data_IF_290868292988
#
_entry.id   IF_290868292988
#
_cell.length_a   1.000
_cell.length_b   1.000
_cell.length_c   1.000
_cell.angle_alpha   90.00
_cell.angle_beta   90.00
_cell.angle_gamma   90.00
#
_symmetry.space_group_name_H-M   'P 1'
#
loop_
_entity.id
_entity.type
_entity.pdbx_description
1 polymer ?
#
# COMPACT_ATOMS: atom_id res chain seq x y z
N UNK A 1 36.63 30.97 1.64
CA UNK A 1 35.53 29.77 2.00
C UNK A 1 34.35 30.75 2.43
N UNK A 2 32.88 29.64 1.81
CA UNK A 2 32.15 29.91 2.62
C UNK A 2 30.83 30.93 1.72
N UNK A 3 30.09 31.43 1.38
CA UNK A 3 28.82 30.29 1.50
C UNK A 3 27.81 30.53 -0.07
N UNK A 4 27.75 30.08 -1.00
CA UNK A 4 26.57 29.97 -2.09
C UNK A 4 25.28 29.56 -0.96
N UNK A 5 24.22 30.15 -0.72
CA UNK A 5 23.08 29.40 -0.54
C UNK A 5 21.66 30.35 -0.74
N UNK A 6 21.50 30.01 -2.38
CA UNK A 6 20.50 30.29 -3.17
C UNK A 6 19.20 29.67 -1.97
N UNK A 7 18.18 30.17 -1.67
CA UNK A 7 17.12 30.11 -1.01
C UNK A 7 15.98 30.18 -1.49
N UNK A 8 14.88 30.24 -1.97
CA UNK A 8 13.68 30.18 -2.28
C UNK A 8 12.63 29.35 -1.85
N UNK A 9 11.38 29.24 -1.72
CA UNK A 9 11.08 30.67 -0.87
C UNK A 9 10.37 29.80 0.46
N UNK A 10 10.31 30.69 1.57
CA UNK A 10 9.11 30.19 2.67
C UNK A 10 7.47 30.96 2.41
N UNK A 11 6.76 30.53 2.88
CA UNK A 11 5.53 31.09 3.86
C UNK A 11 4.65 30.78 2.53
N UNK A 12 3.73 29.15 2.59
CA UNK A 12 2.69 29.45 2.58
C UNK A 12 1.62 30.11 3.05
N UNK A 13 1.09 31.70 2.68
CA UNK A 13 0.95 32.63 3.57
C UNK A 13 -0.77 32.00 3.93
N UNK A 14 -1.28 31.21 5.15
CA UNK A 14 -2.64 30.99 5.41
C UNK A 14 -3.28 32.00 5.14
N UNK A 15 -4.15 32.89 4.48
CA UNK A 15 -4.63 34.25 5.00
C UNK A 15 -6.24 33.41 5.84
N UNK A 16 -6.27 33.69 6.86
CA UNK A 16 -7.57 32.94 7.88
C UNK A 16 -9.10 34.35 7.64
N UNK A 17 -9.60 33.69 6.70
CA UNK A 17 -10.52 34.94 6.61
C UNK A 17 -11.64 34.64 7.40
N UNK A 18 -12.29 35.45 8.14
CA UNK A 18 -12.88 35.66 9.13
C UNK A 18 -14.01 34.84 9.13
N UNK A 19 -14.35 34.69 10.84
CA UNK A 19 -15.35 33.00 10.92
C UNK A 19 -16.72 32.83 10.65
N UNK A 20 -17.09 32.11 9.52
CA UNK A 20 -18.42 31.77 9.81
C UNK A 20 -18.07 30.37 9.87
N UNK A 21 -18.91 29.86 10.99
CA UNK A 21 -18.60 28.21 11.34
C UNK A 21 -19.06 26.86 10.18
N UNK A 22 -18.42 26.79 9.28
CA UNK A 22 -18.11 25.82 7.88
C UNK A 22 -17.38 24.75 8.44
N UNK A 23 -17.41 23.63 9.52
CA UNK A 23 -17.21 22.15 9.62
C UNK A 23 -17.14 21.75 7.94
N UNK A 24 -15.52 22.04 7.50
CA UNK A 24 -15.79 21.51 6.35
C UNK A 24 -15.40 20.04 6.33
N UNK A 25 -16.44 18.71 6.52
CA UNK A 25 -16.06 17.39 6.55
C UNK A 25 -14.64 16.97 6.34
N UNK A 26 -13.96 16.59 7.25
CA UNK A 26 -12.40 16.00 6.61
C UNK A 26 -12.38 15.18 5.44
N UNK A 27 -12.08 15.42 4.08
CA UNK A 27 -12.17 14.80 2.73
C UNK A 27 -11.68 13.17 3.15
N UNK A 28 -12.88 12.54 3.08
CA UNK A 28 -13.21 11.38 3.44
C UNK A 28 -12.49 10.63 2.27
N UNK A 29 -10.79 10.60 1.89
CA UNK A 29 -10.58 10.17 0.75
C UNK A 29 -10.96 8.84 1.01
N UNK A 30 -11.44 8.50 -0.19
CA UNK A 30 -12.16 7.07 -0.29
C UNK A 30 -10.36 6.26 -0.27
N UNK A 31 -10.01 5.15 -0.04
CA UNK A 31 -8.80 5.04 -0.31
C UNK A 31 -8.72 4.72 -1.72
N UNK A 32 -7.57 4.94 -2.07
CA UNK A 32 -7.48 4.92 -3.76
C UNK A 32 -7.19 3.57 -3.97
N UNK A 33 -7.75 2.39 -3.22
CA UNK A 33 -8.03 1.06 -3.59
C UNK A 33 -9.22 0.74 -3.56
N UNK A 34 -9.98 1.41 -3.39
CA UNK A 34 -11.57 1.63 -3.68
C UNK A 34 -11.94 1.55 -5.00
N UNK A 35 -11.34 2.79 -5.74
CA UNK A 35 -11.61 2.68 -7.19
C UNK A 35 -10.82 1.47 -7.74
N UNK A 36 -10.00 1.08 -7.46
CA UNK A 36 -9.55 -0.94 -7.75
C UNK A 36 -10.21 -1.64 -7.92
N UNK A 37 -11.34 -1.96 -7.42
CA UNK A 37 -12.42 -2.41 -7.21
C UNK A 37 -13.53 -2.58 -8.42
N UNK A 38 -13.03 -1.73 -9.54
CA UNK A 38 -13.73 -1.66 -11.14
C UNK A 38 -12.79 -2.42 -11.74
N UNK A 39 -12.03 -3.60 -11.12
CA UNK A 39 -11.05 -4.39 -12.24
C UNK A 39 -11.81 -4.89 -13.18
N UNK A 40 -11.48 -4.38 -14.55
CA UNK A 40 -12.23 -5.44 -15.57
C UNK A 40 -12.20 -6.89 -15.19
N UNK A 41 -11.07 -7.08 -14.72
CA UNK A 41 -11.15 -8.82 -13.99
C UNK A 41 -11.94 -9.28 -13.48
N UNK A 42 -12.07 -10.80 -13.43
CA UNK A 42 -13.12 -11.83 -12.34
C UNK A 42 -12.36 -11.23 -11.31
N UNK A 43 -13.16 -11.03 -9.87
CA UNK A 43 -12.46 -10.92 -8.65
C UNK A 43 -11.24 -11.95 -8.20
N UNK A 44 -11.50 -12.69 -8.59
CA UNK A 44 -10.62 -14.32 -8.85
C UNK A 44 -8.87 -13.96 -9.09
N UNK A 45 -9.04 -13.50 -10.34
CA UNK A 45 -8.00 -13.24 -11.10
C UNK A 45 -7.44 -11.83 -10.55
N UNK A 46 -7.98 -11.05 -9.89
CA UNK A 46 -8.05 -9.61 -9.70
C UNK A 46 -7.12 -9.71 -8.08
N UNK A 47 -7.51 -11.00 -7.32
CA UNK A 47 -6.94 -11.54 -5.69
C UNK A 47 -5.44 -12.09 -5.87
N UNK A 48 -5.45 -12.69 -7.17
CA UNK A 48 -4.19 -13.68 -7.73
C UNK A 48 -3.12 -12.34 -8.04
N UNK A 49 -3.96 -11.56 -8.69
CA UNK A 49 -2.71 -10.53 -9.55
C UNK A 49 -1.92 -9.23 -8.04
N UNK A 50 -3.47 -9.16 -7.43
CA UNK A 50 -2.85 -8.51 -5.99
C UNK A 50 -1.88 -9.58 -5.21
N UNK A 51 -2.04 -10.72 -4.62
CA UNK A 51 -1.16 -11.21 -4.70
C UNK A 51 0.05 -11.05 -4.97
N UNK A 52 0.64 -11.30 -6.05
CA UNK A 52 1.67 -11.37 -6.54
C UNK A 52 2.17 -9.77 -6.63
N UNK A 53 1.37 -8.58 -6.86
CA UNK A 53 1.84 -7.32 -6.50
C UNK A 53 2.23 -7.03 -5.15
N UNK A 54 1.49 -7.76 -4.20
CA UNK A 54 1.98 -7.60 -3.03
C UNK A 54 3.55 -8.39 -2.56
N UNK A 55 3.25 -9.26 -3.29
CA UNK A 55 4.80 -10.30 -3.28
C UNK A 55 6.25 -9.79 -3.89
N UNK A 56 5.83 -8.74 -4.61
CA UNK A 56 7.08 -8.06 -5.30
C UNK A 56 7.34 -6.96 -4.09
N UNK A 57 6.39 -6.31 -3.74
CA UNK A 57 6.61 -4.94 -2.66
C UNK A 57 7.27 -5.49 -1.81
N UNK A 58 6.95 -6.60 -0.61
CA UNK A 58 7.97 -6.88 -0.13
C UNK A 58 8.78 -7.74 -0.16
N UNK A 59 8.96 -8.36 -1.29
CA UNK A 59 10.66 -8.29 -1.53
C UNK A 59 11.35 -7.09 -1.87
N UNK A 60 11.13 -6.17 -2.22
CA UNK A 60 11.55 -5.08 -2.50
C UNK A 60 12.17 -4.69 -0.88
N UNK A 61 10.97 -4.42 -0.19
CA UNK A 61 10.73 -3.82 1.24
C UNK A 61 12.25 -4.53 2.44
N UNK A 62 12.23 -6.22 1.70
CA UNK A 62 13.63 -7.45 1.90
C UNK A 62 14.69 -7.02 1.79
N UNK A 63 14.68 -6.56 0.35
CA UNK A 63 16.44 -6.54 -0.30
C UNK A 63 17.26 -5.12 0.51
N UNK A 64 18.31 -5.38 0.24
CA UNK A 64 19.01 -4.61 1.12
C UNK A 64 19.54 -4.23 0.15
N UNK A 65 18.92 -2.71 -0.74
CA UNK A 65 19.02 -1.86 -1.51
C UNK A 65 20.34 -0.97 -0.66
N UNK A 66 21.29 -0.57 -1.64
CA UNK A 66 22.36 -0.16 -1.01
C UNK A 66 22.53 0.99 -0.09
N UNK A 67 21.33 1.81 0.16
CA UNK A 67 21.03 2.94 1.23
C UNK A 67 20.44 1.73 2.13
N UNK A 68 21.59 2.33 3.32
CA UNK A 68 21.52 2.09 4.35
C UNK A 68 20.50 1.02 5.25
N UNK A 69 20.44 -0.06 5.92
CA UNK A 69 19.46 -1.09 6.58
C UNK A 69 18.49 -0.23 7.41
N UNK A 70 17.28 0.16 6.89
CA UNK A 70 16.69 1.25 7.33
C UNK A 70 16.10 1.08 8.47
N UNK A 71 15.84 -0.35 8.56
CA UNK A 71 15.64 -1.44 10.22
C UNK A 71 15.62 -2.56 9.77
N UNK A 72 16.82 -3.61 10.92
CA UNK A 72 16.40 -5.02 10.68
C UNK A 72 15.24 -5.35 10.91
N UNK A 73 14.30 -5.15 11.56
CA UNK A 73 12.83 -5.00 12.44
C UNK A 73 11.96 -4.63 11.00
N UNK A 74 12.08 -3.53 9.90
CA UNK A 74 11.38 -3.92 8.76
C UNK A 74 11.60 -4.96 7.84
N UNK A 75 12.89 -5.44 7.63
CA UNK A 75 13.30 -6.62 7.32
C UNK A 75 13.04 -7.99 7.44
N UNK A 76 12.45 -8.24 9.26
CA UNK A 76 12.34 -9.37 9.38
C UNK A 76 10.47 -9.22 9.09
N UNK A 77 10.02 -8.28 9.57
CA UNK A 77 8.31 -8.20 9.16
C UNK A 77 8.57 -8.30 7.50
N UNK A 78 9.08 -8.01 6.92
CA UNK A 78 8.64 -8.25 5.36
C UNK A 78 8.76 -9.38 5.21
N UNK A 79 9.72 -9.95 5.37
CA UNK A 79 9.91 -11.82 5.35
C UNK A 79 8.91 -12.68 5.93
N UNK A 80 8.27 -12.03 7.22
CA UNK A 80 7.19 -12.47 7.98
C UNK A 80 5.68 -12.32 7.02
N UNK A 81 5.82 -11.69 6.63
CA UNK A 81 4.23 -11.47 5.72
C UNK A 81 4.74 -11.60 4.46
N UNK A 82 5.68 -12.22 3.76
CA UNK A 82 6.11 -13.23 2.44
C UNK A 82 5.61 -14.58 3.09
N UNK A 83 5.92 -14.89 4.14
CA UNK A 83 5.20 -15.90 4.76
C UNK A 83 3.89 -16.52 4.76
N UNK A 84 3.18 -15.11 5.66
CA UNK A 84 1.87 -15.63 5.74
C UNK A 84 1.13 -15.29 4.02
N UNK A 85 1.36 -14.20 3.06
CA UNK A 85 1.23 -14.06 2.35
C UNK A 85 0.83 -15.41 1.03
N UNK A 86 1.98 -16.45 1.08
CA UNK A 86 2.30 -17.44 0.77
C UNK A 86 1.04 -18.58 1.09
N UNK A 87 1.05 -18.52 2.66
CA UNK A 87 -0.21 -19.63 3.03
C UNK A 87 -1.41 -18.93 2.74
N UNK A 88 -1.71 -17.68 2.98
CA UNK A 88 -2.87 -16.86 1.92
C UNK A 88 -3.43 -17.42 0.89
N UNK A 89 -2.69 -17.43 -0.06
CA UNK A 89 -2.81 -17.69 -1.22
C UNK A 89 -2.76 -19.29 -1.40
N UNK A 90 -2.49 -20.14 -1.06
CA UNK A 90 -2.62 -21.40 -0.64
C UNK A 90 -3.87 -21.72 -0.20
N UNK A 91 -4.17 -21.19 1.24
CA UNK A 91 -5.68 -21.32 1.42
C UNK A 91 -7.37 -20.76 0.57
N UNK A 92 -6.89 -19.40 0.04
CA UNK A 92 -7.08 -18.86 -1.05
C UNK A 92 -7.48 -20.04 -2.45
N UNK A 93 -7.20 -20.39 -2.83
CA UNK A 93 -6.98 -21.47 -3.68
C UNK A 93 -7.74 -22.78 -3.55
N UNK A 94 -7.37 -23.28 -2.14
CA UNK A 94 -8.17 -24.48 -1.46
C UNK A 94 -9.40 -23.88 -1.53
N UNK A 95 -9.82 -22.82 -0.52
CA UNK A 95 -11.36 -22.40 -1.01
C UNK A 95 -11.97 -22.43 -1.86
N UNK A 96 -11.36 -21.87 -3.02
CA UNK A 96 -12.29 -22.09 -4.39
C UNK A 96 -12.12 -23.30 -4.88
N UNK A 97 -11.41 -24.07 -4.55
CA UNK A 97 -10.99 -25.72 -5.19
C UNK A 97 -12.65 -26.45 -4.25
N UNK A 98 -12.53 -26.05 -3.01
CA UNK A 98 -13.81 -26.83 -1.94
C UNK A 98 -15.05 -26.10 -2.84
N UNK A 99 -15.32 -24.90 -3.13
CA UNK A 99 -16.35 -24.37 -3.67
C UNK A 99 -16.89 -24.89 -5.04
N UNK A 100 -15.53 -25.06 -6.28
CA UNK A 100 -15.77 -26.03 -7.02
C UNK A 100 -16.21 -26.92 -7.07
N UNK A 101 -15.34 -27.86 -6.29
CA UNK A 101 -15.32 -29.75 -6.08
C UNK A 101 -16.44 -29.94 -5.20
N UNK A 102 -16.92 -28.83 -4.08
CA UNK A 102 -18.03 -29.68 -3.03
C UNK A 102 -19.31 -29.76 -4.13
N UNK A 103 -19.78 -29.54 -5.19
CA UNK A 103 -20.74 -29.33 -6.08
C UNK A 103 -20.97 -31.02 -6.64
N UNK A 104 -20.54 -32.45 -5.89
CA UNK A 104 -20.63 -33.44 -6.10
C UNK A 104 -21.47 -34.25 -5.32
#
# INVERSE_FOLDING_TARGET
MGCYSFCPPLIWRCAMAELESSVVPFPLQRSPLHESERSPLPTEAAAELRGVMLGNLLDQLAEPDGLQPADLRVRIAAYSALDLLDEMVVLYRRALSEVRGGAR
#
